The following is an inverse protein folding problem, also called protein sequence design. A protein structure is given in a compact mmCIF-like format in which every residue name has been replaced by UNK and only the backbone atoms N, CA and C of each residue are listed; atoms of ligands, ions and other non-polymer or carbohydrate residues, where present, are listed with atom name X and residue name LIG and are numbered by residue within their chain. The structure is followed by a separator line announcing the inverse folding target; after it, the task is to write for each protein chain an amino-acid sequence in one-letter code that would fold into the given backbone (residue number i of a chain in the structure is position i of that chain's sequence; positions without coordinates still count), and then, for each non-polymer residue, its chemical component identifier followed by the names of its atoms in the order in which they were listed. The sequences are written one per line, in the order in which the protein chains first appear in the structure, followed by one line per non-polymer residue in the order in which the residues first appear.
data_IF_786039145378
#
_entry.id   IF_786039145378
#
_cell.length_a   1.000
_cell.length_b   1.000
_cell.length_c   1.000
_cell.angle_alpha   90.00
_cell.angle_beta   90.00
_cell.angle_gamma   90.00
#
_symmetry.space_group_name_H-M   'P 1'
#
loop_
_entity.id
_entity.type
_entity.pdbx_description
1 polymer ?
#
# COMPACT_ATOMS: atom_id res chain seq x y z
N UNK A 1 17.85 23.32 6.84
CA UNK A 1 17.16 24.27 7.63
C UNK A 1 15.69 24.35 7.16
N UNK A 2 14.72 24.81 7.89
CA UNK A 2 13.15 25.15 8.01
C UNK A 2 13.42 26.70 8.21
N UNK A 3 12.19 26.90 7.20
CA UNK A 3 11.46 28.31 7.44
C UNK A 3 10.38 28.15 7.59
N UNK A 4 9.49 28.88 8.42
CA UNK A 4 8.33 29.23 8.42
C UNK A 4 7.89 30.40 7.47
N UNK A 5 6.93 30.77 6.72
CA UNK A 5 6.43 31.28 5.44
C UNK A 5 4.55 31.54 6.07
N UNK A 6 4.34 32.59 5.62
CA UNK A 6 2.59 33.27 5.66
C UNK A 6 2.07 32.02 4.58
N UNK A 7 1.75 30.98 5.01
CA UNK A 7 0.86 29.76 4.28
C UNK A 7 1.86 28.21 3.74
N UNK A 8 3.25 28.52 4.09
CA UNK A 8 3.80 27.28 3.62
C UNK A 8 5.06 27.79 4.35
N UNK A 9 6.15 25.88 4.19
CA UNK A 9 6.80 25.89 5.08
C UNK A 9 8.01 25.36 3.77
N UNK A 10 9.31 26.71 4.23
CA UNK A 10 10.42 26.41 3.25
C UNK A 10 11.50 25.34 4.16
N UNK A 11 11.98 24.10 3.34
CA UNK A 11 13.17 23.31 3.68
C UNK A 11 14.44 23.47 2.64
N UNK A 12 15.05 23.18 3.30
CA UNK A 12 16.57 23.28 2.64
C UNK A 12 16.67 25.12 2.74
N UNK A 13 18.50 25.18 2.64
CA UNK A 13 19.12 26.27 1.88
C UNK A 13 19.78 25.72 0.73
N UNK A 14 20.77 26.65 -0.36
CA UNK A 14 21.56 26.72 -1.60
C UNK A 14 22.41 25.84 -0.98
N UNK A 15 23.03 25.37 -0.66
CA UNK A 15 24.04 23.76 -0.29
C UNK A 15 23.98 23.08 0.59
N UNK A 16 22.40 23.34 1.35
CA UNK A 16 22.17 22.12 2.59
C UNK A 16 21.11 21.58 2.18
N UNK A 17 20.28 20.19 2.29
CA UNK A 17 18.74 20.01 2.60
C UNK A 17 18.35 20.49 4.34
N UNK A 18 17.17 20.24 4.25
CA UNK A 18 16.26 20.35 5.20
C UNK A 18 15.21 19.30 5.53
N UNK A 19 14.86 18.49 6.52
CA UNK A 19 13.57 18.29 6.90
C UNK A 19 12.04 18.60 7.98
N UNK A 20 11.33 18.00 7.43
CA UNK A 20 10.75 18.52 8.73
C UNK A 20 9.70 17.08 9.40
N UNK A 21 9.11 16.87 10.05
CA UNK A 21 8.43 15.12 10.56
C UNK A 21 7.43 15.45 11.53
N UNK A 22 6.23 14.74 10.86
CA UNK A 22 4.85 15.40 11.39
C UNK A 22 4.85 14.68 12.99
N UNK A 23 4.18 15.01 13.71
CA UNK A 23 3.72 13.98 15.22
C UNK A 23 3.59 12.66 15.02
N UNK A 24 3.50 12.13 16.16
CA UNK A 24 2.98 10.43 16.00
C UNK A 24 1.60 10.82 15.19
N UNK A 25 0.84 9.74 14.48
CA UNK A 25 -0.28 10.31 14.01
C UNK A 25 -1.32 9.15 14.94
N UNK A 26 -1.03 9.73 16.25
CA UNK A 26 -2.22 9.49 17.25
C UNK A 26 -3.60 9.61 16.95
N UNK A 27 -4.19 9.91 15.63
CA UNK A 27 -5.62 9.95 15.45
C UNK A 27 -5.27 8.01 14.65
N UNK A 28 -4.47 7.05 14.66
CA UNK A 28 -4.53 5.88 14.21
C UNK A 28 -4.44 4.96 15.01
N UNK A 29 -4.84 3.78 14.86
CA UNK A 29 -4.79 2.80 15.82
C UNK A 29 -3.32 1.55 16.18
N UNK A 30 -3.15 1.18 17.42
CA UNK A 30 -2.01 0.55 17.50
C UNK A 30 -2.02 -0.53 16.75
N UNK A 31 -2.84 -1.17 16.27
CA UNK A 31 -2.85 -2.07 14.82
C UNK A 31 -2.47 -1.55 13.38
N UNK A 32 -1.62 -1.93 12.34
CA UNK A 32 -1.08 -1.84 11.41
C UNK A 32 -2.33 -1.39 10.17
N UNK A 33 -2.67 -0.20 9.54
CA UNK A 33 -3.40 0.09 8.99
C UNK A 33 -2.72 1.00 7.92
N UNK A 34 -3.60 1.37 6.51
CA UNK A 34 -3.02 2.25 5.46
C UNK A 34 -3.27 3.26 5.34
N UNK A 35 -2.70 4.26 4.95
CA UNK A 35 -2.69 5.13 5.05
C UNK A 35 -2.53 6.09 3.72
N UNK A 36 -3.37 7.43 3.09
CA UNK A 36 -3.55 8.00 2.10
C UNK A 36 -2.77 9.52 2.14
N UNK A 37 -1.27 9.89 2.05
CA UNK A 37 -0.84 11.01 2.53
C UNK A 37 -0.73 12.05 1.07
N UNK A 38 -0.87 13.24 1.36
CA UNK A 38 -1.28 14.18 0.25
C UNK A 38 -0.28 15.26 1.04
N UNK A 39 0.56 15.78 0.11
CA UNK A 39 1.33 17.17 0.14
C UNK A 39 1.55 17.95 -0.78
N UNK A 40 1.24 19.39 -0.53
CA UNK A 40 1.29 20.04 -1.69
C UNK A 40 3.29 20.50 -1.59
N UNK A 41 3.66 20.51 -2.91
CA UNK A 41 5.09 20.88 -3.11
C UNK A 41 5.02 21.89 -4.40
N UNK A 42 6.27 22.81 -3.70
CA UNK A 42 6.83 23.55 -4.63
C UNK A 42 8.13 24.02 -5.34
N UNK A 43 8.95 23.74 -6.58
CA UNK A 43 10.23 24.13 -6.57
C UNK A 43 10.71 26.06 -5.58
N UNK A 44 11.40 25.91 -5.14
CA UNK A 44 12.17 27.55 -4.56
C UNK A 44 12.62 27.77 -6.09
N UNK A 45 12.32 28.90 -6.56
CA UNK A 45 12.81 29.44 -7.50
C UNK A 45 13.24 28.45 -9.04
N UNK A 46 14.03 28.93 -9.56
CA UNK A 46 15.06 27.78 -10.63
C UNK A 46 15.74 26.26 -10.22
N UNK A 47 15.37 26.91 -9.19
CA UNK A 47 16.48 25.48 -8.57
C UNK A 47 15.92 23.86 -8.38
N UNK A 48 17.05 22.71 -8.74
CA UNK A 48 16.19 21.37 -9.24
C UNK A 48 16.01 20.64 -7.59
N UNK A 49 15.47 21.32 -6.74
CA UNK A 49 15.48 20.66 -5.51
C UNK A 49 14.23 19.09 -5.39
N UNK A 50 14.97 18.24 -4.73
CA UNK A 50 13.99 17.05 -4.93
C UNK A 50 13.24 16.46 -3.13
N UNK A 51 12.86 15.60 -3.20
CA UNK A 51 12.38 15.59 -1.88
C UNK A 51 12.48 14.06 -1.78
N UNK A 52 12.66 13.77 -0.74
CA UNK A 52 12.16 12.33 0.09
C UNK A 52 11.03 12.24 1.15
N UNK A 53 10.31 11.20 1.09
CA UNK A 53 8.85 11.24 1.39
C UNK A 53 9.28 9.62 2.36
N UNK A 54 9.50 9.60 3.90
CA UNK A 54 9.77 8.65 4.55
C UNK A 54 8.56 8.42 5.53
N UNK A 55 8.56 7.32 6.37
CA UNK A 55 7.50 6.38 7.32
C UNK A 55 8.53 6.06 8.50
N UNK A 56 8.44 6.87 9.68
CA UNK A 56 9.48 6.40 11.06
C UNK A 56 8.98 5.86 12.24
N UNK A 57 8.67 4.97 12.70
CA UNK A 57 8.54 4.68 13.88
C UNK A 57 7.74 3.35 13.20
N UNK A 58 6.69 3.47 12.17
CA UNK A 58 5.91 2.16 12.06
C UNK A 58 5.66 2.80 10.33
N UNK A 59 5.33 1.48 9.43
CA UNK A 59 4.73 1.62 8.46
C UNK A 59 6.05 2.07 7.11
N UNK A 60 5.67 1.63 5.93
CA UNK A 60 6.38 2.04 4.61
C UNK A 60 5.62 2.82 3.95
N UNK A 61 6.53 3.61 3.13
CA UNK A 61 5.56 4.71 2.05
C UNK A 61 6.21 3.33 0.53
N UNK A 62 4.61 2.93 0.48
CA UNK A 62 5.00 2.03 -1.08
C UNK A 62 4.56 2.41 -2.37
N UNK A 63 3.64 3.55 -2.46
CA UNK A 63 3.53 4.07 -4.31
C UNK A 63 3.72 5.32 -3.88
N UNK A 64 3.25 6.16 -5.02
CA UNK A 64 3.18 7.78 -5.15
C UNK A 64 4.07 8.26 -5.78
N UNK A 65 4.78 9.34 -5.95
CA UNK A 65 5.61 9.82 -6.58
C UNK A 65 6.53 10.50 -5.62
N UNK A 66 7.09 9.44 -5.06
CA UNK A 66 8.21 9.59 -4.31
C UNK A 66 9.70 8.96 -4.42
N UNK A 67 10.35 9.61 -3.16
CA UNK A 67 11.68 9.39 -3.56
C UNK A 67 12.37 9.77 -4.70
N UNK A 68 13.30 11.05 -4.46
CA UNK A 68 14.07 11.87 -5.64
C UNK A 68 13.26 11.89 -6.89
N UNK A 69 11.70 12.19 -6.86
CA UNK A 69 11.23 13.19 -8.14
C UNK A 69 11.57 14.63 -7.95
N UNK A 70 11.92 14.51 -9.23
CA UNK A 70 12.41 15.68 -9.78
C UNK A 70 11.06 16.92 -9.57
N UNK A 71 10.69 17.86 -8.92
CA UNK A 71 9.64 18.46 -8.86
C UNK A 71 9.28 19.57 -10.23
N UNK A 72 8.64 19.99 -11.24
CA UNK A 72 8.40 20.96 -12.20
C UNK A 72 8.80 21.90 -12.15
N UNK A 73 9.60 22.37 -12.80
CA UNK A 73 10.42 24.01 -12.61
C UNK A 73 8.98 24.84 -12.70
N UNK A 74 9.19 25.95 -11.76
CA UNK A 74 8.33 27.12 -11.89
C UNK A 74 9.28 28.39 -12.40
N UNK A 75 8.75 29.11 -13.35
CA UNK A 75 9.21 30.08 -14.02
C UNK A 75 8.42 31.34 -12.92
N UNK A 76 9.36 32.27 -12.88
CA UNK A 76 8.58 33.25 -12.44
C UNK A 76 7.32 33.97 -13.06
N UNK A 77 6.94 33.91 -14.31
CA UNK A 77 6.24 34.59 -14.82
C UNK A 77 4.70 33.88 -14.75
N UNK A 78 4.82 32.63 -14.67
CA UNK A 78 3.55 31.41 -14.85
C UNK A 78 2.91 31.37 -13.18
N UNK A 79 3.26 32.52 -12.19
CA UNK A 79 3.05 32.54 -10.96
C UNK A 79 3.65 31.04 -10.64
N UNK A 80 3.38 30.62 -8.67
CA UNK A 80 3.53 29.49 -8.50
C UNK A 80 2.37 28.31 -8.92
N UNK A 81 2.41 27.24 -8.91
CA UNK A 81 2.16 26.56 -9.41
C UNK A 81 2.62 25.18 -8.20
N UNK A 82 1.54 24.79 -6.95
CA UNK A 82 1.62 23.85 -5.97
C UNK A 82 1.50 22.89 -7.28
N UNK A 83 1.99 21.68 -6.73
CA UNK A 83 1.77 20.01 -7.00
C UNK A 83 1.66 19.62 -6.34
N UNK A 84 0.28 18.82 -5.96
CA UNK A 84 0.09 17.80 -4.91
C UNK A 84 0.64 16.06 -5.65
N UNK A 85 1.37 15.55 -4.87
CA UNK A 85 1.98 14.67 -4.58
C UNK A 85 0.62 13.67 -3.46
N UNK A 86 0.26 12.70 -4.01
CA UNK A 86 -0.22 11.54 -3.05
C UNK A 86 0.69 10.32 -2.94
N UNK A 87 1.00 9.52 -1.63
CA UNK A 87 1.06 8.43 -2.05
C UNK A 87 0.66 7.39 -0.50
N UNK A 88 0.71 6.33 -0.65
CA UNK A 88 0.38 5.68 0.55
C UNK A 88 1.37 4.97 1.26
N UNK A 89 1.35 4.90 2.59
CA UNK A 89 1.93 4.31 3.76
C UNK A 89 1.13 3.00 4.22
N UNK A 90 1.61 1.99 4.10
CA UNK A 90 1.24 0.22 4.74
C UNK A 90 1.92 0.37 5.46
N UNK A 91 1.05 -0.45 6.46
CA UNK A 91 1.50 -0.81 8.16
C UNK A 91 1.66 0.48 9.12
N UNK A 92 0.80 1.71 8.98
CA UNK A 92 1.06 2.76 9.46
C UNK A 92 -0.05 2.62 10.69
N UNK A 93 0.53 3.11 11.80
CA UNK A 93 0.35 2.86 13.37
C UNK A 93 0.38 4.07 14.25
N UNK A 94 0.05 4.55 15.31
CA UNK A 94 -0.30 5.61 15.77
C UNK A 94 0.73 5.97 16.35
N UNK A 95 1.99 4.91 15.80
CA UNK A 95 3.54 5.89 16.00
C UNK A 95 4.36 5.95 14.59
N UNK A 96 3.83 5.75 13.71
CA UNK A 96 3.92 6.36 12.32
C UNK A 96 3.79 7.53 12.38
N UNK A 97 5.28 8.57 12.07
CA UNK A 97 5.52 9.77 11.82
C UNK A 97 6.34 9.60 9.93
N UNK A 98 5.36 10.80 9.11
CA UNK A 98 5.54 11.50 8.04
C UNK A 98 6.88 12.39 7.78
N UNK A 99 8.08 12.02 7.95
CA UNK A 99 9.45 12.48 7.32
C UNK A 99 9.27 13.40 5.75
N UNK A 100 9.50 13.99 5.72
CA UNK A 100 9.53 14.89 4.25
C UNK A 100 10.82 15.55 4.20
N UNK A 101 12.13 15.53 3.45
CA UNK A 101 13.28 15.73 3.14
C UNK A 101 13.83 16.40 2.11
N UNK A 102 14.41 17.46 2.04
CA UNK A 102 14.69 18.16 0.66
C UNK A 102 15.53 17.48 0.38
N UNK A 103 15.96 17.30 -0.57
CA UNK A 103 17.09 16.63 -1.78
C UNK A 103 17.63 17.54 -2.88
N UNK A 104 18.90 17.55 -3.36
CA UNK A 104 19.12 18.10 -4.82
C UNK A 104 19.21 16.97 -5.79
N UNK A 105 18.94 17.14 -6.57
CA UNK A 105 19.35 16.92 -8.20
C UNK A 105 20.42 17.02 -9.16
N UNK A 106 21.43 16.60 -9.11
CA UNK A 106 22.42 17.51 -9.78
C UNK A 106 23.31 18.53 -9.02
N UNK A 107 23.03 18.49 -7.62
CA UNK A 107 23.95 19.71 -6.69
C UNK A 107 23.54 21.10 -6.90
N UNK A 108 22.15 21.56 -7.69
CA UNK A 108 22.34 23.15 -7.83
C UNK A 108 21.23 23.37 -6.74
N UNK A 109 20.87 23.16 -6.16
CA UNK A 109 19.80 23.72 -4.80
C UNK A 109 19.38 22.68 -4.48
N UNK A 110 19.09 22.66 -2.70
CA UNK A 110 18.26 21.83 -1.82
C UNK A 110 17.07 22.75 -1.75
N UNK A 111 16.18 23.68 -2.13
CA UNK A 111 14.92 24.70 -1.54
C UNK A 111 14.00 23.88 -1.71
N UNK A 112 13.11 23.46 -1.43
CA UNK A 112 11.48 23.51 -2.14
C UNK A 112 10.47 23.39 -0.73
N UNK A 113 9.50 23.89 -1.09
CA UNK A 113 8.83 24.72 -0.45
C UNK A 113 7.05 23.48 -0.17
N UNK A 114 6.80 23.58 1.13
CA UNK A 114 5.72 22.72 1.26
C UNK A 114 4.42 23.09 1.57
N UNK A 115 3.37 22.62 2.09
CA UNK A 115 1.83 22.94 2.02
C UNK A 115 1.19 21.86 2.23
N UNK A 116 -0.46 21.86 3.34
CA UNK A 116 -1.46 20.73 3.13
C UNK A 116 -0.74 19.97 3.17
N UNK A 117 -0.34 19.24 4.10
CA UNK A 117 -0.16 18.13 4.51
C UNK A 117 -1.39 17.27 5.24
N UNK A 118 -1.81 15.99 4.14
CA UNK A 118 -3.14 15.64 4.42
C UNK A 118 -3.02 14.23 5.07
N UNK A 119 -3.12 13.23 6.27
CA UNK A 119 -3.08 12.29 6.36
C UNK A 119 -4.76 12.06 6.52
N UNK A 120 -5.26 11.00 5.44
CA UNK A 120 -6.28 10.33 5.70
C UNK A 120 -5.96 8.72 5.80
N UNK A 121 -6.96 8.32 6.49
CA UNK A 121 -6.98 6.54 6.81
C UNK A 121 -7.60 6.32 5.11
N UNK A 122 -6.69 5.30 4.43
CA UNK A 122 -7.35 4.57 3.63
C UNK A 122 -8.67 4.58 3.65
N UNK A 123 -9.60 4.40 3.17
CA UNK A 123 -11.23 4.47 3.20
C UNK A 123 -11.25 3.19 3.49
N UNK A 124 -11.24 2.98 5.32
CA UNK A 124 -11.73 1.33 5.77
C UNK A 124 -12.83 1.06 5.04
N UNK A 125 -13.24 0.19 4.29
CA UNK A 125 -14.07 -0.40 4.06
C UNK A 125 -14.88 -0.30 5.06
N UNK A 126 -15.67 -0.09 5.76
CA UNK A 126 -16.05 -0.73 7.11
C UNK A 126 -16.83 -2.00 6.27
N UNK A 127 -16.52 -3.27 7.49
CA UNK A 127 -17.15 -4.23 6.97
C UNK A 127 -18.04 -4.08 8.17
N UNK A 128 -19.51 -4.34 7.87
CA UNK A 128 -20.33 -4.52 9.15
C UNK A 128 -21.34 -5.67 9.10
N UNK A 129 -20.85 -6.53 7.99
CA UNK A 129 -21.70 -7.75 7.54
C UNK A 129 -20.27 -8.83 6.97
N UNK A 130 -20.85 -10.06 6.90
CA UNK A 130 -19.97 -11.24 6.45
C UNK A 130 -19.75 -10.50 4.78
N UNK A 131 -18.54 -10.91 4.57
CA UNK A 131 -17.88 -10.76 3.78
C UNK A 131 -18.68 -11.67 2.79
N UNK A 132 -18.82 -11.53 0.87
CA UNK A 132 -19.00 -12.09 -0.06
C UNK A 132 -18.27 -13.33 -0.45
N UNK A 133 -18.48 -14.62 -0.34
CA UNK A 133 -18.07 -15.26 -0.91
C UNK A 133 -17.10 -15.06 -2.26
N UNK A 134 -15.78 -15.41 -2.77
CA UNK A 134 -14.83 -15.68 -3.95
C UNK A 134 -15.83 -15.88 -5.09
N UNK A 135 -16.10 -15.54 -5.96
CA UNK A 135 -17.17 -15.78 -7.17
C UNK A 135 -16.22 -17.19 -7.84
N UNK A 136 -17.23 -18.67 -8.37
CA UNK A 136 -16.84 -19.46 -8.52
C UNK A 136 -15.71 -19.10 -10.16
N UNK A 137 -16.97 -18.84 -10.51
CA UNK A 137 -16.62 -18.64 -12.22
C UNK A 137 -15.25 -17.64 -12.56
N UNK A 138 -15.21 -16.87 -11.55
CA UNK A 138 -14.13 -15.71 -11.44
C UNK A 138 -12.97 -16.70 -10.64
N UNK A 139 -12.74 -17.97 -10.55
CA UNK A 139 -11.63 -18.60 -10.30
C UNK A 139 -10.87 -18.92 -10.95
N UNK A 140 -10.16 -18.77 -12.05
CA UNK A 140 -9.23 -19.50 -12.64
C UNK A 140 -8.08 -20.29 -12.01
N UNK A 141 -7.46 -21.68 -13.07
CA UNK A 141 -6.58 -22.27 -12.11
C UNK A 141 -5.36 -22.80 -13.60
N UNK A 142 -4.24 -22.82 -13.66
CA UNK A 142 -3.05 -23.23 -14.22
C UNK A 142 -2.68 -24.60 -13.62
N UNK A 143 -2.60 -25.90 -14.42
CA UNK A 143 -1.98 -26.43 -14.06
C UNK A 143 -0.50 -26.84 -14.66
N UNK A 144 0.28 -27.32 -13.83
CA UNK A 144 1.28 -28.41 -14.22
C UNK A 144 1.50 -29.46 -13.74
N UNK A 145 2.79 -30.09 -13.92
CA UNK A 145 3.01 -31.57 -13.70
C UNK A 145 2.72 -31.85 -12.38
N UNK A 146 3.18 -30.88 -11.39
CA UNK A 146 3.32 -31.59 -9.77
C UNK A 146 2.74 -30.44 -9.26
N UNK A 147 1.96 -29.38 -9.59
CA UNK A 147 1.93 -27.66 -9.07
C UNK A 147 0.64 -27.74 -9.91
N UNK A 148 -0.56 -26.88 -9.19
CA UNK A 148 -1.53 -25.76 -9.60
C UNK A 148 -1.60 -24.61 -8.83
N UNK A 149 -1.21 -23.29 -10.06
CA UNK A 149 -1.83 -21.95 -9.24
C UNK A 149 -3.16 -21.72 -9.57
N UNK A 150 -3.25 -20.83 -8.93
CA UNK A 150 -5.21 -20.28 -8.71
C UNK A 150 -4.90 -18.90 -8.14
N UNK A 151 -5.97 -18.39 -9.11
CA UNK A 151 -6.09 -16.41 -9.08
C UNK A 151 -7.64 -16.43 -9.00
N UNK A 152 -8.24 -15.87 -8.40
CA UNK A 152 -9.58 -15.13 -8.29
C UNK A 152 -9.71 -13.84 -7.96
N UNK A 153 -10.99 -13.56 -8.71
CA UNK A 153 -11.45 -11.82 -7.80
C UNK A 153 -11.08 -11.76 -6.66
N UNK A 154 -10.62 -9.95 -6.42
CA UNK A 154 -10.22 -10.00 -4.72
C UNK A 154 -11.50 -9.41 -4.32
N UNK A 155 -12.22 -9.72 -3.24
CA UNK A 155 -13.42 -9.50 -2.11
C UNK A 155 -13.24 -8.16 -1.66
N UNK A 156 -14.07 -6.97 -2.07
CA UNK A 156 -13.90 -6.28 -1.57
C UNK A 156 -13.95 -5.94 0.17
N UNK A 157 -12.95 -5.75 1.02
CA UNK A 157 -12.98 -5.15 2.42
C UNK A 157 -12.29 -6.43 2.75
N UNK A 158 -12.19 -7.74 2.11
CA UNK A 158 -11.28 -9.32 2.66
C UNK A 158 -9.69 -8.12 2.65
N UNK A 159 -8.89 -8.54 4.07
CA UNK A 159 -7.57 -8.24 4.75
C UNK A 159 -6.74 -9.30 3.77
N UNK A 160 -7.20 -10.87 3.73
CA UNK A 160 -6.13 -11.59 3.31
C UNK A 160 -7.52 -12.76 3.08
N UNK A 161 -6.76 -14.02 2.34
CA UNK A 161 -7.65 -15.25 2.14
C UNK A 161 -7.10 -16.58 2.37
N UNK A 162 -8.17 -17.47 2.88
CA UNK A 162 -7.40 -18.60 3.04
C UNK A 162 -7.64 -19.60 2.29
N UNK A 163 -6.61 -20.28 1.37
CA UNK A 163 -6.96 -20.88 0.29
C UNK A 163 -6.02 -23.02 1.03
N UNK A 164 -6.75 -23.43 0.38
CA UNK A 164 -6.55 -24.84 0.30
C UNK A 164 -6.72 -25.66 -1.20
N UNK A 165 -6.24 -27.05 -0.95
CA UNK A 165 -6.13 -27.85 -1.73
C UNK A 165 -6.33 -29.31 -0.86
N UNK A 166 -7.63 -30.22 -1.49
CA UNK A 166 -7.14 -31.41 -0.63
C UNK A 166 -7.95 -32.26 -2.03
N UNK A 167 -7.04 -33.22 -1.92
CA UNK A 167 -7.41 -34.49 -2.54
C UNK A 167 -8.41 -35.28 -2.82
N UNK A 168 -9.15 -35.66 -3.94
CA UNK A 168 -10.78 -36.12 -4.25
C UNK A 168 -11.00 -37.38 -3.53
N UNK A 169 -9.76 -38.25 -3.90
CA UNK A 169 -9.21 -39.44 -3.53
C UNK A 169 -8.42 -40.02 -2.00
N UNK A 170 -7.76 -38.81 -1.30
CA UNK A 170 -7.04 -38.70 -0.57
C UNK A 170 -7.56 -37.76 0.65
N UNK A 171 -8.87 -37.98 1.75
CA UNK A 171 -9.09 -36.83 2.38
C UNK A 171 -8.51 -36.00 3.51
N UNK A 172 -7.11 -37.04 3.95
CA UNK A 172 -6.42 -37.04 4.39
C UNK A 172 -5.04 -35.65 4.09
N UNK A 173 -5.06 -35.73 2.84
CA UNK A 173 -4.16 -34.92 2.07
C UNK A 173 -4.93 -34.01 1.96
N UNK A 174 -4.84 -32.43 3.05
CA UNK A 174 -4.82 -31.14 2.88
C UNK A 174 -3.75 -30.11 2.34
N UNK A 175 -3.57 -29.41 1.72
CA UNK A 175 -2.39 -28.15 2.21
C UNK A 175 -3.35 -27.00 2.01
N UNK A 176 -2.95 -26.01 2.69
CA UNK A 176 -3.77 -25.09 3.12
C UNK A 176 -2.72 -23.76 3.48
N UNK A 177 -2.88 -22.44 2.52
CA UNK A 177 -1.94 -21.11 2.40
C UNK A 177 -3.40 -20.17 3.35
N UNK A 178 -2.66 -19.27 3.72
CA UNK A 178 -3.18 -17.75 4.12
C UNK A 178 -2.06 -17.24 3.40
N UNK A 179 -3.12 -15.71 1.99
CA UNK A 179 -2.28 -15.22 1.30
C UNK A 179 -3.44 -13.52 1.37
N UNK A 180 -1.96 -12.53 1.47
CA UNK A 180 -2.97 -11.04 1.58
C UNK A 180 -2.93 -10.78 -0.44
N UNK A 181 -2.41 -11.87 -1.38
CA UNK A 181 -3.09 -11.59 -3.01
C UNK A 181 -4.38 -12.66 -3.78
N UNK A 182 -4.91 -12.13 -4.29
CA UNK A 182 -6.20 -12.81 -4.63
C UNK A 182 -5.57 -13.47 -5.72
N UNK A 183 -4.18 -14.32 -5.44
CA UNK A 183 -3.69 -15.62 -6.16
C UNK A 183 -2.60 -16.49 -4.75
N UNK A 184 -2.43 -18.01 -5.58
CA UNK A 184 -1.64 -18.59 -4.75
C UNK A 184 -1.40 -20.09 -5.51
N UNK A 185 -0.11 -20.80 -5.30
CA UNK A 185 0.26 -21.59 -6.00
C UNK A 185 0.33 -22.99 -4.87
N UNK A 186 -0.16 -24.14 -5.15
CA UNK A 186 -0.09 -25.60 -4.83
C UNK A 186 1.18 -26.38 -5.13
N UNK A 187 2.44 -26.33 -4.35
CA UNK A 187 3.25 -27.36 -5.49
C UNK A 187 3.41 -28.86 -4.79
N UNK A 188 4.54 -29.65 -5.68
CA UNK A 188 3.99 -30.96 -5.00
C UNK A 188 3.46 -31.97 -4.41
N UNK A 189 2.64 -31.56 -5.96
CA UNK A 189 0.50 -32.31 -5.59
C UNK A 189 1.38 -33.65 -6.91
N UNK A 190 0.65 -34.59 -6.30
CA UNK A 190 0.75 -36.15 -7.81
C UNK A 190 -0.83 -35.98 -7.95
N UNK A 191 -0.47 -36.46 -9.08
CA UNK A 191 -1.38 -36.37 -10.36
C UNK A 191 -2.80 -36.89 -10.24
N UNK A 192 -3.86 -36.25 -10.25
CA UNK A 192 -4.91 -35.99 -9.80
C UNK A 192 -6.12 -35.28 -9.68
N UNK A 193 -7.01 -35.28 -8.80
CA UNK A 193 -8.43 -34.38 -9.08
C UNK A 193 -8.31 -34.07 -7.87
N UNK A 194 -8.28 -32.82 -7.47
CA UNK A 194 -8.52 -31.80 -6.26
C UNK A 194 -9.58 -30.98 -6.28
N UNK A 195 -9.96 -30.72 -4.91
CA UNK A 195 -10.88 -29.35 -4.32
C UNK A 195 -10.61 -28.26 -3.89
N UNK A 196 -10.25 -27.55 -4.57
CA UNK A 196 -9.56 -26.07 -4.25
C UNK A 196 -10.92 -25.50 -3.46
N UNK A 197 -10.39 -24.83 -2.41
CA UNK A 197 -11.45 -24.30 -1.52
C UNK A 197 -10.64 -22.70 -0.92
N UNK A 198 -11.28 -21.57 -1.25
CA UNK A 198 -10.92 -20.21 -0.78
C UNK A 198 -11.93 -19.94 -0.18
N UNK A 199 -11.36 -18.66 0.49
CA UNK A 199 -12.72 -18.01 1.55
C UNK A 199 -11.98 -16.45 1.43
N UNK A 200 -12.19 -15.59 1.70
CA UNK A 200 -12.00 -14.49 2.26
C UNK A 200 -11.96 -14.08 4.29
N UNK A 201 -10.99 -13.64 4.15
CA UNK A 201 -10.74 -13.31 5.70
C UNK A 201 -10.82 -11.62 5.66
N UNK A 202 -11.46 -11.26 7.04
CA UNK A 202 -10.99 -9.80 7.93
C UNK A 202 -10.50 -10.05 9.08
N UNK A 203 -9.96 -9.21 8.67
CA UNK A 203 -8.72 -9.52 10.38
C UNK A 203 -9.15 -8.69 11.88
N UNK A 204 -10.72 -8.04 10.91
CA UNK A 204 -11.36 -7.08 12.61
C UNK A 204 -12.14 -7.91 13.11
N UNK A 205 -12.74 -8.80 12.40
CA UNK A 205 -13.83 -9.73 12.99
C UNK A 205 -13.76 -10.72 12.38
N UNK A 206 -12.82 -11.88 13.09
CA UNK A 206 -13.37 -13.36 11.97
C UNK A 206 -15.24 -14.04 11.65
N UNK A 207 -16.03 -13.24 12.38
CA UNK A 207 -17.43 -13.78 11.94
C UNK A 207 -17.57 -12.72 10.74
N UNK A 208 -17.46 -12.01 10.24
CA UNK A 208 -17.24 -11.23 9.09
C UNK A 208 -16.38 -11.84 7.90
N UNK A 209 -15.44 -13.27 7.87
CA UNK A 209 -15.18 -14.18 7.06
C UNK A 209 -16.04 -14.59 5.99
N UNK A 210 -15.66 -14.78 4.88
CA UNK A 210 -16.63 -15.46 3.86
C UNK A 210 -17.02 -16.80 3.89
N UNK A 211 -18.04 -17.57 3.27
CA UNK A 211 -18.41 -18.68 3.56
C UNK A 211 -17.53 -19.24 2.33
N UNK A 212 -16.78 -20.50 2.33
CA UNK A 212 -15.56 -20.62 1.41
C UNK A 212 -16.43 -21.33 -0.13
N UNK A 213 -15.75 -20.97 -1.39
CA UNK A 213 -15.97 -21.34 -2.32
C UNK A 213 -15.06 -22.43 -2.68
N UNK A 214 -15.37 -23.40 -3.50
CA UNK A 214 -14.91 -24.58 -3.84
C UNK A 214 -15.18 -25.00 -5.37
N UNK A 215 -14.17 -25.63 -5.65
CA UNK A 215 -13.85 -25.74 -6.96
C UNK A 215 -13.54 -27.17 -7.20
N UNK A 216 -13.61 -28.27 -8.03
CA UNK A 216 -12.98 -29.84 -8.35
C UNK A 216 -11.60 -28.98 -9.76
N UNK A 217 -10.32 -29.04 -9.38
CA UNK A 217 -9.54 -29.08 -10.89
C UNK A 217 -8.87 -30.36 -10.68
N UNK A 218 -7.96 -30.21 -11.93
CA UNK A 218 -7.03 -31.50 -11.89
C UNK A 218 -5.63 -30.70 -12.10
N UNK A 219 -4.79 -31.50 -11.86
CA UNK A 219 -3.13 -31.38 -12.21
C UNK A 219 -3.15 -31.92 -13.92
#
# INVERSE_FOLDING_TARGET
RVYEHPGYVKLGVTANGGWIMTPELEGLSAAPETVSVSIDFLRFDNETGTYIVSAEGAGVVTNGEVNNTVLPAQTSAAGRKWKTLTFTVQDATNKTRIKIEAQTYNQTGYRINIDNIVVMAADKVEVTEKLPAPELEKIAYTPAETSIAFAWEGVKGATSYEASVAQQTRPDFKKTVETTDSNCEFADLEPGLYIFTVRALYAGNAEFNSDPTQKVVGT
#
